data_IF_423191132198
#
_entry.id   IF_423191132198
#
_cell.length_a   1.000
_cell.length_b   1.000
_cell.length_c   1.000
_cell.angle_alpha   90.00
_cell.angle_beta   90.00
_cell.angle_gamma   90.00
#
_symmetry.space_group_name_H-M   'P 1'
#
loop_
_entity.id
_entity.type
_entity.pdbx_description
1 polymer ?
#
# COMPACT_ATOMS: atom_id res chain seq x y z
N UNK A 1 25.17 -0.31 -12.10
CA UNK A 1 24.26 -0.50 -12.26
C UNK A 1 23.55 0.65 -13.36
N UNK A 2 23.21 0.48 -14.42
CA UNK A 2 22.68 1.55 -15.35
C UNK A 2 20.87 1.29 -15.04
N UNK A 3 20.86 2.42 -14.61
CA UNK A 3 19.52 2.73 -14.63
C UNK A 3 18.94 3.17 -16.19
N UNK A 4 18.58 2.29 -16.93
CA UNK A 4 17.75 2.60 -17.81
C UNK A 4 16.16 2.94 -17.43
N UNK A 5 15.21 3.79 -18.17
CA UNK A 5 14.06 4.07 -18.45
C UNK A 5 13.70 2.33 -18.71
N UNK A 6 13.35 1.67 -18.00
CA UNK A 6 12.44 0.65 -18.33
C UNK A 6 11.12 1.30 -18.69
N UNK A 7 11.00 0.89 -20.02
CA UNK A 7 9.97 1.41 -20.85
C UNK A 7 8.65 0.40 -20.34
N UNK A 8 8.57 0.37 -18.42
CA UNK A 8 7.62 -0.51 -18.19
C UNK A 8 6.65 0.74 -17.52
N UNK A 9 5.90 0.71 -17.53
CA UNK A 9 4.39 1.56 -16.94
C UNK A 9 3.90 2.99 -17.71
N UNK A 10 3.53 2.94 -19.17
CA UNK A 10 2.74 3.94 -19.59
C UNK A 10 2.19 4.00 -19.26
N UNK A 11 1.03 5.27 -18.60
CA UNK A 11 0.04 5.38 -18.54
C UNK A 11 -1.25 4.51 -19.59
N UNK A 12 -2.39 4.54 -19.63
CA UNK A 12 -3.23 4.25 -20.35
C UNK A 12 -3.82 6.02 -21.39
N UNK A 13 -3.74 6.61 -20.01
CA UNK A 13 -3.44 7.75 -21.04
C UNK A 13 -2.87 8.39 -22.53
N UNK A 14 -1.53 7.64 -22.80
CA UNK A 14 -0.52 8.27 -23.10
C UNK A 14 -0.35 7.14 -24.26
N UNK A 15 0.43 8.06 -25.42
CA UNK A 15 0.95 7.39 -26.20
C UNK A 15 2.39 7.45 -26.91
N UNK A 16 2.95 6.67 -27.40
CA UNK A 16 4.59 6.69 -27.99
C UNK A 16 4.41 6.91 -29.42
N UNK A 17 5.13 7.96 -29.66
CA UNK A 17 5.00 8.02 -31.16
C UNK A 17 6.79 8.07 -31.73
N UNK A 18 7.45 7.50 -32.10
CA UNK A 18 8.97 6.86 -32.68
C UNK A 18 8.73 7.27 -34.09
N UNK A 19 9.86 8.65 -34.19
CA UNK A 19 10.12 8.86 -35.54
C UNK A 19 11.86 8.67 -35.97
N UNK A 20 12.02 8.37 -37.29
CA UNK A 20 13.46 8.19 -37.12
C UNK A 20 13.92 9.55 -38.08
N UNK A 21 14.92 10.35 -36.93
CA UNK A 21 15.52 11.83 -37.36
C UNK A 21 17.19 11.22 -37.66
N UNK A 22 17.39 12.47 -38.10
CA UNK A 22 18.80 12.31 -38.52
C UNK A 22 19.81 12.00 -37.37
N UNK A 23 19.45 12.03 -36.60
CA UNK A 23 20.25 11.72 -35.19
C UNK A 23 19.90 10.12 -34.43
N UNK A 24 18.75 9.45 -34.94
CA UNK A 24 18.34 8.41 -34.29
C UNK A 24 16.73 8.17 -34.07
N UNK A 25 16.35 7.35 -33.46
CA UNK A 25 14.93 7.47 -33.15
C UNK A 25 15.07 8.32 -32.05
N UNK A 26 13.54 9.06 -32.73
CA UNK A 26 13.10 10.49 -31.29
C UNK A 26 11.86 9.77 -31.30
N UNK A 27 11.84 9.76 -29.61
CA UNK A 27 10.43 9.23 -29.33
C UNK A 27 9.29 10.79 -28.61
N UNK A 28 8.31 10.92 -29.22
CA UNK A 28 7.39 11.81 -28.82
C UNK A 28 6.53 11.64 -27.87
N UNK A 29 6.21 11.91 -27.08
CA UNK A 29 4.84 11.43 -25.86
C UNK A 29 3.58 12.09 -26.05
N UNK A 30 2.42 11.66 -26.46
CA UNK A 30 1.33 12.60 -26.74
C UNK A 30 0.35 11.99 -25.33
N UNK A 31 0.14 13.11 -24.89
CA UNK A 31 -1.08 12.68 -23.44
C UNK A 31 -2.59 12.98 -24.19
N UNK A 32 -3.30 11.65 -24.12
CA UNK A 32 -4.78 11.56 -24.31
C UNK A 32 -5.51 12.44 -23.34
N UNK A 33 -5.51 13.94 -24.00
CA UNK A 33 -6.60 14.77 -23.37
C UNK A 33 -7.68 14.81 -23.74
N UNK A 34 -8.46 13.91 -24.46
CA UNK A 34 -9.61 14.27 -24.94
C UNK A 34 -10.64 13.27 -23.97
N UNK A 35 -11.82 13.79 -24.21
CA UNK A 35 -13.00 13.20 -22.91
C UNK A 35 -13.13 11.58 -23.15
N UNK A 36 -13.61 11.34 -24.34
CA UNK A 36 -13.07 10.30 -25.18
C UNK A 36 -12.55 8.93 -25.26
N UNK A 37 -11.18 9.86 -26.12
CA UNK A 37 -10.39 9.19 -26.48
C UNK A 37 -9.02 9.21 -25.44
N UNK A 38 -9.32 9.04 -24.27
CA UNK A 38 -8.43 8.80 -23.16
C UNK A 38 -7.29 7.73 -22.76
N UNK A 39 -7.39 6.86 -23.97
CA UNK A 39 -6.64 5.67 -23.71
C UNK A 39 -5.63 5.21 -24.90
N UNK A 40 -4.39 4.99 -24.70
CA UNK A 40 -3.56 4.42 -25.35
C UNK A 40 -3.19 2.94 -25.28
N UNK A 41 -2.83 2.14 -26.54
CA UNK A 41 -2.23 0.85 -26.08
C UNK A 41 -0.85 0.67 -25.59
N UNK A 42 -0.55 -0.20 -24.82
CA UNK A 42 1.07 -0.49 -24.15
C UNK A 42 1.47 -1.02 -25.55
N UNK A 43 1.63 -0.76 -27.14
CA UNK A 43 2.50 -1.89 -28.08
C UNK A 43 3.28 -1.18 -28.36
N UNK A 44 4.87 -1.94 -28.17
CA UNK A 44 5.92 -1.36 -29.04
C UNK A 44 5.90 -0.93 -30.04
N UNK A 45 5.53 0.42 -30.58
CA UNK A 45 5.24 1.13 -31.53
C UNK A 45 4.33 2.62 -31.27
N UNK A 46 4.37 3.23 -32.45
CA UNK A 46 3.76 4.28 -33.04
C UNK A 46 2.24 3.81 -32.21
N UNK A 47 1.62 4.73 -31.41
CA UNK A 47 0.26 4.26 -30.71
C UNK A 47 -0.29 5.55 -30.74
N UNK A 48 -1.65 5.81 -30.32
CA UNK A 48 -2.49 7.26 -31.35
C UNK A 48 -3.47 6.96 -30.05
N UNK A 49 -3.92 7.57 -29.60
CA UNK A 49 -5.35 7.81 -28.69
C UNK A 49 -6.68 7.30 -28.67
N UNK A 50 -6.90 6.42 -28.51
CA UNK A 50 -8.08 5.53 -28.05
C UNK A 50 -9.20 5.49 -27.70
N UNK A 51 -10.85 5.34 -27.56
CA UNK A 51 -11.07 4.83 -26.53
C UNK A 51 -10.50 3.69 -25.35
N UNK A 52 -10.81 3.96 -24.18
CA UNK A 52 -10.94 2.96 -23.33
C UNK A 52 -11.22 1.96 -23.62
N UNK A 53 -10.00 0.57 -23.49
CA UNK A 53 -11.09 -0.39 -23.79
C UNK A 53 -12.11 -1.04 -22.26
N UNK A 54 -13.02 -0.98 -22.59
CA UNK A 54 -13.91 -1.41 -21.33
C UNK A 54 -13.04 -2.53 -20.57
N UNK A 55 -12.38 -2.22 -19.82
CA UNK A 55 -11.65 -3.07 -18.95
C UNK A 55 -12.72 -3.70 -18.29
N UNK A 56 -12.64 -5.36 -18.43
CA UNK A 56 -13.96 -6.06 -17.65
C UNK A 56 -13.21 -5.11 -15.84
N UNK A 57 -13.71 -4.53 -15.35
CA UNK A 57 -12.87 -4.44 -13.80
C UNK A 57 -13.66 -5.27 -13.28
N UNK A 58 -12.62 -6.08 -13.11
CA UNK A 58 -12.35 -6.72 -12.10
C UNK A 58 -11.94 -6.93 -11.06
N UNK A 59 -12.24 -5.68 -10.78
CA UNK A 59 -12.03 -5.92 -8.60
C UNK A 59 -12.25 -7.12 -8.02
N UNK A 60 -11.76 -8.03 -7.83
CA UNK A 60 -12.42 -9.02 -7.45
C UNK A 60 -12.41 -8.83 -5.91
N UNK A 61 -13.47 -8.17 -5.11
CA UNK A 61 -13.60 -8.30 -3.93
C UNK A 61 -14.15 -9.49 -3.25
N UNK A 62 -13.57 -9.94 -1.61
CA UNK A 62 -13.95 -10.71 -0.87
C UNK A 62 -15.02 -10.41 -0.07
N UNK A 63 -16.06 -11.23 1.01
CA UNK A 63 -16.83 -10.98 1.47
C UNK A 63 -17.11 -9.95 2.22
N UNK A 64 -17.79 -9.32 2.25
CA UNK A 64 -18.03 -7.80 3.09
C UNK A 64 -17.43 -6.41 2.17
N UNK A 65 -16.22 -6.83 1.34
CA UNK A 65 -15.86 -5.84 0.23
C UNK A 65 -17.17 -5.25 -0.97
N UNK A 66 -17.37 -4.16 -0.95
CA UNK A 66 -18.10 -3.62 -1.94
C UNK A 66 -18.43 -4.39 -3.11
N UNK A 67 -19.72 -4.21 -4.07
CA UNK A 67 -19.43 -4.73 -5.40
C UNK A 67 -20.43 -4.62 -6.41
N UNK A 68 -20.56 -4.11 -7.69
CA UNK A 68 -21.86 -3.78 -8.26
C UNK A 68 -22.59 -4.87 -8.88
N UNK A 69 -21.43 -5.67 -9.09
CA UNK A 69 -21.97 -7.15 -9.59
C UNK A 69 -21.43 -8.40 -9.34
N UNK A 70 -22.15 -9.92 -9.48
CA UNK A 70 -21.64 -11.08 -8.64
C UNK A 70 -20.25 -11.26 -9.45
N UNK A 71 -19.99 -10.68 -10.67
CA UNK A 71 -18.10 -10.52 -11.17
C UNK A 71 -17.71 -10.10 -10.44
N UNK A 72 -17.59 -8.81 -9.33
CA UNK A 72 -16.76 -8.40 -8.91
C UNK A 72 -16.53 -9.35 -7.91
N UNK A 73 -17.12 -10.08 -7.13
CA UNK A 73 -16.80 -11.09 -6.16
C UNK A 73 -16.28 -12.20 -6.39
N UNK A 74 -14.93 -12.30 -5.57
CA UNK A 74 -14.40 -13.73 -5.26
C UNK A 74 -15.21 -14.87 -5.60
N UNK A 75 -15.49 -14.81 -4.66
CA UNK A 75 -16.22 -15.75 -3.97
C UNK A 75 -17.93 -14.98 -4.08
N UNK A 76 -19.23 -16.09 -4.49
CA UNK A 76 -20.35 -15.82 -3.96
C UNK A 76 -21.36 -14.93 -5.01
N UNK A 77 -21.90 -13.92 -4.27
CA UNK A 77 -22.93 -13.13 -4.99
C UNK A 77 -22.59 -11.94 -3.92
N UNK A 78 -22.84 -10.84 -5.28
CA UNK A 78 -23.49 -9.28 -5.05
C UNK A 78 -24.64 -8.99 -4.89
N UNK A 79 -24.83 -9.22 -3.27
CA UNK A 79 -26.05 -8.35 -2.38
C UNK A 79 -25.96 -7.06 -1.86
N UNK A 80 -26.94 -6.33 -2.19
CA UNK A 80 -26.91 -5.05 -0.93
C UNK A 80 -25.52 -4.24 -1.69
N UNK A 81 -24.90 -4.38 -2.73
CA UNK A 81 -23.70 -3.38 -2.97
C UNK A 81 -22.40 -4.45 -1.96
N UNK A 82 -22.00 -5.16 -1.35
CA UNK A 82 -21.24 -6.15 -0.91
C UNK A 82 -21.24 -7.43 -0.99
N UNK A 83 -20.25 -8.21 -1.55
CA UNK A 83 -19.93 -9.33 -1.31
C UNK A 83 -20.51 -10.54 -0.70
N UNK A 84 -21.36 -11.19 -0.85
CA UNK A 84 -21.92 -12.28 0.22
C UNK A 84 -20.87 -13.47 0.28
N UNK A 85 -20.31 -13.62 1.34
CA UNK A 85 -19.71 -15.24 1.63
C UNK A 85 -20.98 -16.19 0.65
N UNK A 86 -20.17 -17.71 -0.16
CA UNK A 86 -21.04 -18.72 -0.48
C UNK A 86 -21.51 -19.70 0.60
N UNK A 87 -20.42 -19.64 2.11
CA UNK A 87 -20.78 -20.53 3.28
C UNK A 87 -21.17 -19.82 4.98
N UNK A 88 -21.64 -20.22 5.20
CA UNK A 88 -22.38 -20.11 6.93
C UNK A 88 -21.12 -20.60 7.76
N UNK A 89 -21.07 -20.22 9.13
CA UNK A 89 -20.67 -20.86 9.60
C UNK A 89 -20.67 -22.77 9.74
N UNK A 90 -19.97 -23.73 10.16
CA UNK A 90 -19.58 -25.11 10.00
C UNK A 90 -20.09 -25.92 8.71
N UNK A 91 -19.98 -24.84 7.30
CA UNK A 91 -20.53 -25.70 6.33
C UNK A 91 -18.91 -25.58 5.42
N UNK A 92 -18.82 -26.85 4.82
CA UNK A 92 -17.59 -27.01 4.25
C UNK A 92 -16.96 -26.06 3.24
N UNK A 93 -15.91 -26.08 3.15
CA UNK A 93 -15.33 -25.01 2.14
C UNK A 93 -13.63 -25.34 1.66
N UNK A 94 -13.59 -24.86 0.48
CA UNK A 94 -12.44 -24.85 0.07
C UNK A 94 -11.10 -23.72 0.34
N UNK A 95 -12.09 -22.41 0.14
CA UNK A 95 -10.63 -21.28 0.32
C UNK A 95 -11.61 -20.26 1.33
N UNK A 96 -10.84 -19.59 1.89
CA UNK A 96 -11.33 -18.74 3.24
C UNK A 96 -12.16 -17.60 2.78
N UNK A 97 -12.12 -17.48 1.42
CA UNK A 97 -12.80 -16.59 0.96
C UNK A 97 -14.19 -16.77 0.67
N UNK A 98 -14.40 -18.54 0.50
CA UNK A 98 -15.65 -18.55 0.86
C UNK A 98 -16.70 -18.38 2.14
N UNK A 99 -15.99 -18.11 3.18
CA UNK A 99 -16.33 -18.15 4.83
C UNK A 99 -16.64 -16.73 4.38
N UNK A 100 -18.05 -16.37 5.42
CA UNK A 100 -17.93 -14.98 5.79
C UNK A 100 -16.79 -14.33 6.50
N UNK A 101 -17.06 -12.88 6.40
CA UNK A 101 -16.68 -12.09 7.53
C UNK A 101 -16.86 -12.65 9.30
N UNK A 102 -15.27 -12.81 9.94
CA UNK A 102 -14.86 -12.95 10.93
C UNK A 102 -14.48 -15.08 11.20
N UNK A 103 -14.74 -14.98 9.79
CA UNK A 103 -14.23 -16.93 9.66
C UNK A 103 -13.45 -17.33 8.57
N UNK A 104 -12.83 -18.33 9.04
CA UNK A 104 -11.75 -18.73 7.70
C UNK A 104 -12.08 -20.44 7.27
N UNK A 105 -11.12 -20.38 6.11
CA UNK A 105 -11.82 -21.97 6.29
C UNK A 105 -10.79 -22.91 6.79
N UNK A 106 -11.01 -23.99 7.62
CA UNK A 106 -10.21 -25.04 7.78
C UNK A 106 -10.91 -26.61 7.86
N UNK A 107 -11.44 -26.74 6.60
CA UNK A 107 -12.16 -27.64 5.99
C UNK A 107 -13.88 -27.30 6.17
N UNK A 108 -14.00 -27.02 6.89
CA UNK A 108 -15.16 -26.59 7.22
C UNK A 108 -14.76 -24.30 7.72
N UNK A 109 -16.19 -24.05 7.64
CA UNK A 109 -16.16 -22.50 7.70
C UNK A 109 -15.90 -22.18 9.50
N UNK A 110 -14.74 -21.68 10.23
CA UNK A 110 -14.45 -22.03 11.67
C UNK A 110 -14.42 -20.43 11.80
N UNK A 111 -14.83 -19.99 13.17
CA UNK A 111 -14.65 -18.35 13.45
C UNK A 111 -13.21 -17.98 13.66
N UNK A 112 -12.83 -16.80 13.80
CA UNK A 112 -11.31 -16.87 14.05
C UNK A 112 -10.71 -16.28 15.33
N UNK A 113 -9.90 -17.25 15.50
CA UNK A 113 -8.95 -17.12 17.04
C UNK A 113 -8.76 -16.01 17.28
N UNK A 114 -9.11 -15.62 18.74
CA UNK A 114 -8.69 -14.67 19.59
C UNK A 114 -7.28 -14.53 20.12
N UNK A 115 -6.71 -13.42 20.22
CA UNK A 115 -5.50 -13.47 21.14
C UNK A 115 -5.57 -14.22 21.96
N UNK A 116 -3.85 -14.35 22.10
CA UNK A 116 -3.57 -15.62 23.33
C UNK A 116 -4.23 -17.31 22.89
N UNK A 117 -4.55 -17.24 21.90
CA UNK A 117 -5.11 -18.75 21.31
C UNK A 117 -4.14 -19.12 20.28
N UNK A 118 -4.19 -20.87 20.21
CA UNK A 118 -3.39 -21.36 19.29
C UNK A 118 -4.03 -21.13 17.97
N UNK A 119 -3.02 -21.17 16.97
CA UNK A 119 -2.97 -20.59 16.04
C UNK A 119 -2.53 -21.69 14.91
N UNK A 120 -2.56 -21.76 13.58
CA UNK A 120 -0.34 -22.49 12.35
C UNK A 120 -0.74 -21.66 11.36
N UNK A 121 -1.86 -20.33 11.27
CA UNK A 121 -1.65 -19.46 10.02
C UNK A 121 -1.96 -17.47 10.59
N UNK A 122 -1.73 -16.79 10.03
CA UNK A 122 -2.07 -15.61 10.12
C UNK A 122 -3.91 -15.28 9.98
N UNK A 123 -4.27 -16.31 9.20
CA UNK A 123 -5.92 -16.22 8.42
C UNK A 123 -6.71 -16.15 9.70
N UNK A 124 -6.83 -17.18 10.80
CA UNK A 124 -6.97 -18.03 11.56
C UNK A 124 -7.29 -16.87 12.70
N UNK A 125 -6.28 -15.94 12.89
CA UNK A 125 -6.24 -14.77 14.07
C UNK A 125 -7.30 -14.09 13.30
N UNK A 126 -7.85 -13.18 14.38
CA UNK A 126 -8.72 -12.23 14.58
C UNK A 126 -8.01 -11.22 13.91
N UNK A 127 -9.09 -9.96 13.19
CA UNK A 127 -8.04 -9.33 12.25
C UNK A 127 -7.41 -8.35 12.64
N UNK A 128 -7.00 -8.29 14.05
CA UNK A 128 -6.04 -7.33 15.06
C UNK A 128 -4.86 -7.97 15.50
N UNK A 129 -4.59 -9.13 15.21
CA UNK A 129 -3.83 -10.15 15.50
C UNK A 129 -3.28 -10.83 14.26
N UNK A 130 -1.87 -11.72 14.40
CA UNK A 130 -1.36 -12.66 13.31
C UNK A 130 -0.70 -13.76 14.46
N UNK A 131 -0.80 -14.81 13.47
CA UNK A 131 -0.16 -15.90 14.11
C UNK A 131 1.54 -16.06 14.39
N UNK A 132 2.18 -15.72 15.68
CA UNK A 132 3.67 -15.98 16.03
C UNK A 132 3.67 -16.92 17.16
N UNK A 133 4.58 -17.69 16.91
CA UNK A 133 4.98 -19.49 17.10
C UNK A 133 3.54 -20.06 17.51
N UNK A 134 2.73 -20.04 17.04
CA UNK A 134 1.57 -21.06 17.63
C UNK A 134 0.41 -19.90 18.15
N UNK A 135 0.64 -18.69 18.19
CA UNK A 135 -0.40 -18.03 19.38
C UNK A 135 -0.41 -16.96 18.56
N UNK A 136 -2.12 -16.59 18.21
CA UNK A 136 -2.01 -15.46 17.80
C UNK A 136 -2.06 -14.40 19.05
N UNK A 137 -0.96 -13.17 18.34
CA UNK A 137 -0.43 -11.93 18.91
C UNK A 137 -0.97 -11.04 18.06
N UNK A 138 -1.35 -9.58 18.85
CA UNK A 138 -1.55 -8.47 18.40
C UNK A 138 -0.30 -8.04 17.25
N UNK A 139 -0.57 -7.14 16.21
CA UNK A 139 -0.28 -6.61 15.62
C UNK A 139 0.36 -5.28 15.88
N UNK A 140 1.79 -5.47 15.81
CA UNK A 140 2.79 -4.16 15.73
C UNK A 140 3.28 -4.60 17.79
N UNK A 141 3.38 -5.59 17.99
CA UNK A 141 3.68 -6.33 19.21
C UNK A 141 5.24 -6.64 19.63
N UNK A 142 5.41 -6.84 18.72
CA UNK A 142 7.30 -8.15 18.91
C UNK A 142 8.01 -7.03 18.57
N UNK A 143 9.22 -7.17 19.65
CA UNK A 143 9.94 -6.12 19.95
C UNK A 143 11.63 -6.24 18.96
N UNK A 144 12.12 -5.34 18.87
CA UNK A 144 13.11 -5.05 17.46
C UNK A 144 13.99 -6.20 18.12
N UNK A 145 14.59 -6.57 16.86
CA UNK A 145 15.69 -8.05 16.64
C UNK A 145 15.24 -9.07 17.41
N UNK A 146 13.88 -9.22 17.50
CA UNK A 146 13.01 -10.33 17.95
C UNK A 146 12.90 -11.68 16.39
N UNK A 147 13.02 -12.94 16.82
CA UNK A 147 12.91 -14.27 15.64
C UNK A 147 11.41 -13.53 15.09
N UNK A 148 11.18 -13.76 13.51
CA UNK A 148 9.79 -14.09 13.27
C UNK A 148 9.86 -15.26 12.20
N UNK A 149 9.26 -15.95 11.75
CA UNK A 149 8.87 -17.13 10.70
C UNK A 149 8.87 -16.39 9.32
N UNK A 150 9.07 -15.23 8.76
CA UNK A 150 8.33 -14.74 7.62
C UNK A 150 8.61 -13.02 7.46
N UNK A 151 9.03 -12.56 6.45
CA UNK A 151 9.40 -11.75 5.96
C UNK A 151 9.22 -11.19 4.42
N UNK A 152 7.90 -10.77 4.20
CA UNK A 152 7.28 -10.35 2.63
C UNK A 152 7.84 -8.58 2.61
N UNK A 153 8.64 -8.57 1.50
CA UNK A 153 8.87 -7.51 0.78
C UNK A 153 9.38 -6.55 1.88
N UNK A 154 10.45 -6.89 2.92
CA UNK A 154 10.42 -6.16 4.06
C UNK A 154 9.60 -5.83 5.04
N UNK A 155 8.57 -6.21 4.69
CA UNK A 155 7.48 -5.93 5.91
C UNK A 155 6.95 -7.39 6.45
N UNK A 156 6.69 -7.44 8.01
CA UNK A 156 6.11 -8.12 8.67
C UNK A 156 5.41 -7.02 10.00
N UNK A 157 3.80 -7.09 10.07
CA UNK A 157 3.25 -6.42 10.78
C UNK A 157 3.16 -6.97 12.04
N UNK A 158 3.33 -7.85 12.58
CA UNK A 158 3.88 -8.49 13.70
C UNK A 158 4.73 -7.63 14.41
N UNK A 159 5.48 -7.49 13.65
CA UNK A 159 6.95 -6.42 14.78
C UNK A 159 6.61 -5.38 14.88
N UNK A 160 6.89 -3.89 15.69
CA UNK A 160 6.21 -2.80 16.40
C UNK A 160 6.91 -1.78 15.63
N UNK A 161 7.68 -1.97 14.57
CA UNK A 161 8.31 -1.02 13.14
C UNK A 161 7.33 -1.26 11.69
N UNK A 162 6.68 -3.03 11.79
CA UNK A 162 6.07 -2.79 10.78
C UNK A 162 6.86 -3.64 10.03
N UNK A 163 8.70 -3.53 10.08
CA UNK A 163 9.36 -4.04 9.26
C UNK A 163 10.54 -5.00 9.56
N UNK A 164 10.95 -6.06 8.49
CA UNK A 164 11.71 -6.96 8.87
C UNK A 164 12.88 -7.05 8.11
N UNK A 165 14.19 -8.16 8.20
CA UNK A 165 15.38 -8.02 7.54
C UNK A 165 16.08 -9.54 8.25
N UNK A 166 16.43 -9.88 6.85
CA UNK A 166 17.13 -11.60 7.33
C UNK A 166 18.46 -11.22 7.90
N UNK A 167 18.29 -11.64 9.07
CA UNK A 167 20.13 -11.75 9.51
C UNK A 167 20.31 -12.68 10.26
N UNK A 168 21.50 -13.24 10.11
CA UNK A 168 21.85 -14.58 10.38
C UNK A 168 21.04 -15.56 9.75
N UNK A 169 20.83 -15.92 8.78
CA UNK A 169 19.61 -17.42 8.08
C UNK A 169 17.92 -17.56 9.19
N UNK A 170 18.01 -15.82 9.71
CA UNK A 170 16.36 -15.90 10.54
C UNK A 170 15.95 -14.54 10.08
N UNK A 171 14.34 -14.55 10.06
CA UNK A 171 14.11 -12.82 10.00
C UNK A 171 13.97 -12.65 10.97
N UNK A 172 14.02 -11.12 11.40
CA UNK A 172 14.19 -10.73 12.67
C UNK A 172 13.05 -9.17 12.46
N UNK A 173 12.93 -8.61 13.75
CA UNK A 173 11.97 -7.63 13.48
C UNK A 173 13.42 -6.41 13.43
N UNK A 174 12.89 -5.57 13.00
CA UNK A 174 13.85 -4.19 12.81
C UNK A 174 13.47 -2.80 13.61
N UNK A 175 14.28 -2.33 14.28
CA UNK A 175 14.14 -1.06 14.91
C UNK A 175 13.65 0.05 14.22
N UNK A 176 13.06 0.99 14.96
CA UNK A 176 12.78 2.23 14.17
C UNK A 176 14.12 3.24 14.07
N UNK A 177 14.82 2.40 13.41
CA UNK A 177 16.13 3.54 13.01
C UNK A 177 15.60 4.34 11.46
N UNK A 178 16.78 5.32 11.51
CA UNK A 178 16.88 6.36 10.67
C UNK A 178 17.74 5.90 9.41
N UNK A 179 18.19 5.95 7.99
CA UNK A 179 19.18 6.19 7.09
C UNK A 179 20.02 6.96 7.70
N UNK A 180 21.17 6.45 8.09
CA UNK A 180 22.17 6.97 7.46
C UNK A 180 23.06 7.33 6.83
N UNK A 181 22.61 7.97 6.38
CA UNK A 181 22.90 8.58 4.60
C UNK A 181 22.66 10.15 4.58
N UNK A 182 23.63 10.92 4.45
CA UNK A 182 23.83 12.51 4.15
C UNK A 182 23.34 12.57 3.06
N UNK A 183 22.80 11.96 1.96
CA UNK A 183 22.35 11.63 0.99
C UNK A 183 21.21 10.63 0.36
N UNK A 184 19.64 10.87 -0.05
CA UNK A 184 19.20 9.82 -0.37
C UNK A 184 19.62 9.19 -1.77
N UNK A 185 20.46 9.58 -2.40
CA UNK A 185 20.51 8.51 -3.44
C UNK A 185 22.07 7.94 -2.91
N UNK A 186 22.05 6.79 -4.18
CA UNK A 186 22.96 5.65 -3.75
C UNK A 186 23.80 5.33 -5.44
N UNK A 187 24.78 4.55 -5.05
CA UNK A 187 24.99 3.98 -6.22
C UNK A 187 25.42 2.37 -5.81
N UNK A 188 25.19 2.06 -5.03
CA UNK A 188 25.35 1.11 -4.86
C UNK A 188 24.48 0.24 -3.42
N UNK A 189 23.93 -1.09 -3.73
CA UNK A 189 23.17 -1.57 -2.52
C UNK A 189 23.69 -1.19 -0.99
N UNK A 190 24.84 -1.21 -0.67
CA UNK A 190 25.53 -1.32 0.73
C UNK A 190 25.63 0.11 1.05
N UNK A 191 24.94 1.04 -0.01
CA UNK A 191 25.30 2.62 0.70
C UNK A 191 23.78 3.15 1.70
N UNK A 192 23.15 2.23 1.18
CA UNK A 192 21.61 2.56 2.23
C UNK A 192 21.21 1.71 3.61
N UNK A 193 22.14 2.30 4.19
CA UNK A 193 22.37 1.82 5.89
C UNK A 193 21.62 2.66 6.52
N UNK A 194 20.94 1.51 7.86
CA UNK A 194 20.42 2.04 8.70
C UNK A 194 21.30 1.35 10.25
N UNK A 195 21.25 2.08 11.19
CA UNK A 195 21.60 1.22 12.62
C UNK A 195 20.40 -0.29 13.05
N UNK A 196 21.01 -1.16 13.14
CA UNK A 196 20.31 -2.59 13.79
C UNK A 196 20.35 -2.36 14.85
N UNK A 197 21.58 -2.28 15.32
CA UNK A 197 21.74 -2.23 17.07
C UNK A 197 23.48 -1.49 17.00
N UNK A 198 23.50 -1.31 18.29
CA UNK A 198 25.14 -0.57 18.42
C UNK A 198 25.81 -1.21 17.53
N UNK A 199 26.71 -1.03 16.19
CA UNK A 199 28.03 -1.03 15.66
C UNK A 199 27.60 -1.83 14.43
N UNK A 200 26.05 -2.13 14.19
CA UNK A 200 25.66 -2.95 13.36
C UNK A 200 24.61 -2.30 12.41
N UNK A 201 24.41 -2.55 11.07
CA UNK A 201 23.50 -1.94 10.39
C UNK A 201 22.77 -2.85 9.47
N UNK A 202 21.56 -2.74 9.27
CA UNK A 202 21.03 -3.00 7.96
C UNK A 202 21.26 -2.63 7.12
N UNK A 203 20.78 -2.91 5.91
CA UNK A 203 20.49 -2.31 4.60
C UNK A 203 18.99 -2.38 4.17
N UNK A 204 18.75 -1.31 3.49
CA UNK A 204 17.31 -0.64 2.77
C UNK A 204 17.83 -1.07 0.91
N UNK A 205 16.81 -0.66 0.36
CA UNK A 205 16.92 -0.90 -1.09
C UNK A 205 17.38 0.12 -1.52
N UNK A 206 18.45 0.13 -2.75
CA UNK A 206 19.14 1.33 -3.76
C UNK A 206 18.12 0.89 -4.87
N UNK A 207 17.26 1.75 -5.20
CA UNK A 207 16.22 0.88 -6.28
C UNK A 207 16.39 2.68 -7.44
N UNK A 208 16.25 2.34 -8.52
CA UNK A 208 15.73 3.05 -9.31
C UNK A 208 14.74 3.98 -9.23
N UNK A 209 15.07 5.27 -9.26
CA UNK A 209 13.85 6.49 -8.79
C UNK A 209 13.08 6.74 -10.99
N UNK A 210 12.10 7.07 -10.15
CA UNK A 210 11.21 7.44 -11.52
C UNK A 210 11.26 8.87 -11.76
N UNK A 211 12.67 9.38 -11.41
CA UNK A 211 12.71 10.66 -11.98
C UNK A 211 13.37 11.00 -13.28
N UNK A 212 13.23 12.17 -13.69
CA UNK A 212 13.76 12.42 -15.53
C UNK A 212 15.42 12.42 -15.65
N UNK A 213 16.24 12.08 -14.30
CA UNK A 213 17.50 11.51 -14.56
C UNK A 213 17.88 10.05 -14.41
N UNK A 214 16.62 9.45 -14.06
CA UNK A 214 16.52 7.80 -13.47
C UNK A 214 17.85 7.75 -12.56
N UNK A 215 17.89 8.34 -11.50
CA UNK A 215 18.72 8.03 -10.55
C UNK A 215 18.62 7.12 -9.74
N UNK A 216 19.12 6.40 -9.03
CA UNK A 216 19.40 5.49 -8.08
C UNK A 216 19.39 6.22 -6.23
N UNK A 217 18.12 5.35 -5.92
CA UNK A 217 17.89 6.69 -4.54
C UNK A 217 17.64 5.20 -3.17
N UNK A 218 18.04 5.38 -1.92
CA UNK A 218 17.72 4.60 -1.09
C UNK A 218 15.94 4.56 -0.54
N UNK A 219 15.47 3.19 -0.31
CA UNK A 219 14.17 3.22 0.10
C UNK A 219 14.58 3.52 1.56
N UNK A 220 13.46 4.09 1.79
CA UNK A 220 12.75 4.26 3.43
C UNK A 220 13.22 3.33 4.45
N UNK A 221 14.19 3.73 5.91
CA UNK A 221 14.14 2.68 6.83
C UNK A 221 12.78 3.25 7.40
N UNK A 222 12.53 2.11 8.85
CA UNK A 222 11.03 2.27 9.15
C UNK A 222 11.48 3.27 10.78
N UNK A 223 12.40 3.65 10.66
CA UNK A 223 12.60 5.38 11.45
C UNK A 223 12.50 6.65 10.68
N UNK A 224 12.37 6.44 9.48
CA UNK A 224 12.23 7.62 8.65
C UNK A 224 10.79 8.16 8.74
N UNK A 225 10.57 9.35 8.50
CA UNK A 225 9.25 10.18 9.14
C UNK A 225 8.11 9.63 7.99
N UNK A 226 8.34 9.62 7.11
CA UNK A 226 7.40 8.97 6.13
C UNK A 226 6.36 7.50 6.21
N UNK A 227 7.74 6.58 6.61
CA UNK A 227 7.38 4.91 6.93
C UNK A 227 6.63 4.96 8.49
N UNK A 228 7.15 6.29 9.91
CA UNK A 228 6.48 6.16 10.97
C UNK A 228 5.14 6.75 10.67
N UNK A 229 4.76 7.38 9.72
CA UNK A 229 3.55 7.59 9.87
C UNK A 229 2.37 6.90 9.13
N UNK A 230 3.02 6.06 8.02
CA UNK A 230 2.37 4.86 7.35
C UNK A 230 2.21 4.18 8.30
N UNK A 231 3.21 3.47 8.83
CA UNK A 231 2.50 2.93 10.58
C UNK A 231 2.23 2.85 11.39
N UNK A 232 2.22 4.57 11.93
CA UNK A 232 1.10 4.67 13.31
C UNK A 232 -0.35 4.77 12.14
N UNK A 233 -0.56 5.38 10.77
CA UNK A 233 -1.49 5.27 10.10
C UNK A 233 -2.36 3.54 10.15
N UNK A 234 -1.57 2.81 10.12
CA UNK A 234 -1.76 1.17 10.26
C UNK A 234 -1.84 0.51 11.71
N UNK A 235 -1.04 1.03 12.63
CA UNK A 235 -1.85 0.80 13.89
C UNK A 235 -3.21 1.16 14.29
N UNK A 236 -3.83 2.24 13.91
CA UNK A 236 -4.69 2.95 14.03
C UNK A 236 -6.30 2.37 13.30
N UNK A 237 -5.76 2.00 12.08
CA UNK A 237 -6.62 0.69 11.37
C UNK A 237 -7.11 -0.71 11.97
N UNK A 238 -5.72 -1.43 12.31
CA UNK A 238 -5.89 -2.28 13.38
C UNK A 238 -6.90 -2.40 14.60
N UNK A 239 -6.36 -1.32 15.42
CA UNK A 239 -6.98 -0.82 16.35
C UNK A 239 -8.66 -0.67 16.32
N UNK A 240 -8.94 -0.23 15.11
CA UNK A 240 -10.23 0.30 15.40
C UNK A 240 -11.63 -0.82 15.02
N UNK A 241 -12.21 -0.23 15.89
CA UNK A 241 -13.85 -1.26 15.44
C UNK A 241 -14.07 -2.29 14.00
N UNK A 242 -13.97 -1.48 12.85
CA UNK A 242 -13.96 -1.56 11.52
C UNK A 242 -13.05 -2.45 10.88
N UNK A 243 -11.65 -2.44 11.68
CA UNK A 243 -11.42 -3.63 10.99
C UNK A 243 -11.59 -5.26 10.37
N UNK A 244 -12.64 -5.13 11.83
CA UNK A 244 -13.93 -6.66 11.74
C UNK A 244 -15.03 -6.76 10.97
N UNK A 245 -14.94 -5.75 9.69
CA UNK A 245 -15.59 -5.84 8.29
C UNK A 245 -15.29 -6.42 7.54
N UNK A 246 -13.88 -5.80 7.35
CA UNK A 246 -13.12 -6.97 6.26
C UNK A 246 -12.98 -8.21 6.60
N UNK A 247 -12.73 -9.27 6.14
CA UNK A 247 -12.78 -10.32 5.42
C UNK A 247 -10.92 -10.68 5.96
N UNK A 248 -10.99 -11.80 6.63
CA UNK A 248 -9.20 -11.78 6.96
C UNK A 248 -7.98 -12.00 5.74
N UNK A 249 -8.39 -12.87 4.73
CA UNK A 249 -7.79 -12.76 3.50
C UNK A 249 -7.42 -11.04 3.36
N UNK A 250 -8.34 -9.71 3.75
CA UNK A 250 -7.90 -8.74 3.05
C UNK A 250 -8.32 -6.93 4.10
N UNK A 251 -7.79 -7.88 5.42
CA UNK A 251 -7.83 -7.14 6.46
C UNK A 251 -7.00 -5.79 6.46
N UNK A 252 -6.28 -6.05 5.40
CA UNK A 252 -4.94 -4.65 5.49
C UNK A 252 -4.97 -4.49 3.69
N UNK A 253 -6.13 -4.61 3.22
CA UNK A 253 -6.38 -4.28 2.03
C UNK A 253 -6.99 -2.70 1.89
N UNK A 254 -6.38 -1.99 0.85
CA UNK A 254 -6.96 -0.92 0.87
C UNK A 254 -8.52 -0.66 0.31
N UNK A 255 -8.72 -1.39 -0.46
CA UNK A 255 -10.63 -1.52 -0.88
C UNK A 255 -11.40 -2.07 0.34
N UNK A 256 -10.89 -2.70 1.30
CA UNK A 256 -11.44 -3.06 2.68
C UNK A 256 -11.64 -1.71 3.55
N UNK A 257 -10.43 -1.10 3.84
CA UNK A 257 -10.33 -0.13 4.54
C UNK A 257 -11.44 1.30 4.00
N UNK A 258 -11.07 1.00 2.90
CA UNK A 258 -11.84 2.59 2.26
C UNK A 258 -13.23 2.30 2.40
N UNK A 259 -13.60 1.07 2.45
CA UNK A 259 -15.43 0.99 2.45
C UNK A 259 -16.07 1.28 3.62
N UNK A 260 -14.91 1.01 5.04
CA UNK A 260 -15.56 0.96 6.25
C UNK A 260 -14.70 1.81 7.26
N UNK A 261 -13.49 2.41 6.99
CA UNK A 261 -13.22 2.97 7.77
C UNK A 261 -13.13 4.75 7.67
N UNK A 262 -13.16 6.11 8.30
CA UNK A 262 -13.53 7.11 8.11
C UNK A 262 -12.28 7.70 6.86
N UNK A 263 -13.25 8.98 5.78
CA UNK A 263 -12.41 9.07 4.76
C UNK A 263 -11.30 9.58 5.05
N UNK A 264 -11.09 10.54 5.99
CA UNK A 264 -9.88 10.85 6.33
C UNK A 264 -8.71 10.14 6.64
N UNK A 265 -9.04 9.21 7.80
CA UNK A 265 -8.54 8.22 8.46
C UNK A 265 -7.89 7.31 7.21
N UNK A 266 -8.91 6.82 6.01
CA UNK A 266 -8.27 5.97 4.71
C UNK A 266 -7.27 7.17 4.47
N UNK A 267 -7.51 8.42 3.65
CA UNK A 267 -6.63 9.03 3.12
C UNK A 267 -5.38 9.14 3.17
N UNK A 268 -5.32 9.45 4.99
CA UNK A 268 -4.35 9.28 5.73
C UNK A 268 -3.30 8.19 5.44
N UNK A 269 -4.13 6.98 5.73
CA UNK A 269 -3.01 5.64 5.28
C UNK A 269 -2.69 5.25 4.10
N UNK A 270 -3.66 5.55 2.98
CA UNK A 270 -3.68 5.41 1.26
C UNK A 270 -2.29 5.99 1.46
N UNK A 271 -2.52 7.29 1.28
CA UNK A 271 -1.42 8.18 1.30
C UNK A 271 0.12 7.84 1.20
N UNK A 272 0.48 7.56 3.07
CA UNK A 272 1.46 7.35 3.65
C UNK A 272 2.00 5.94 2.98
N UNK A 273 0.96 5.11 3.21
CA UNK A 273 1.56 3.78 2.52
C UNK A 273 1.87 3.28 1.31
N UNK A 274 1.36 4.42 0.43
CA UNK A 274 1.76 4.29 -0.98
C UNK A 274 3.02 5.12 -1.18
N UNK A 275 3.08 6.38 -0.10
CA UNK A 275 4.73 7.13 -0.24
C UNK A 275 5.81 6.25 0.29
N UNK A 276 5.56 5.52 1.55
CA UNK A 276 6.49 4.97 2.01
C UNK A 276 7.03 3.84 1.35
N UNK A 277 6.17 2.67 0.53
CA UNK A 277 5.99 2.02 0.16
C UNK A 277 6.87 1.66 -1.58
N UNK A 278 6.68 3.21 -2.04
CA UNK A 278 7.34 3.57 -3.29
C UNK A 278 7.89 4.85 -3.04
N UNK A 279 8.56 5.28 -2.26
CA UNK A 279 9.18 5.99 -2.16
C UNK A 279 9.90 6.65 -2.98
N UNK A 280 11.07 5.69 -3.60
CA UNK A 280 11.96 5.85 -4.45
C UNK A 280 11.40 6.12 -5.91
N UNK A 281 9.88 5.88 -6.28
CA UNK A 281 9.20 6.13 -7.44
C UNK A 281 8.54 7.67 -7.74
N UNK A 282 7.92 8.59 -6.18
CA UNK A 282 7.70 9.39 -6.02
C UNK A 282 8.45 10.68 -5.82
N UNK A 283 9.85 10.39 -5.30
CA UNK A 283 10.54 11.39 -4.43
C UNK A 283 11.15 12.21 -6.29
N UNK A 284 11.51 13.38 -6.04
CA UNK A 284 11.99 14.16 -6.66
C UNK A 284 11.62 13.65 -8.22
N UNK A 285 10.56 13.41 -8.35
CA UNK A 285 9.65 13.03 -9.69
C UNK A 285 9.52 14.40 -10.74
N UNK A 286 9.91 14.64 -11.89
CA UNK A 286 9.41 15.66 -12.59
C UNK A 286 7.81 15.57 -12.81
N UNK A 287 7.50 17.28 -13.25
CA UNK A 287 6.08 16.90 -13.61
C UNK A 287 5.37 16.32 -14.46
N UNK A 288 6.42 15.96 -15.72
CA UNK A 288 5.67 14.60 -16.74
C UNK A 288 6.07 13.83 -16.14
N UNK A 289 6.71 13.08 -15.66
CA UNK A 289 6.77 11.66 -14.89
C UNK A 289 5.45 11.80 -13.53
N UNK A 290 5.33 12.75 -12.94
CA UNK A 290 3.88 12.79 -12.42
C UNK A 290 2.52 12.63 -12.50
N UNK A 291 2.36 13.66 -13.72
CA UNK A 291 1.13 13.31 -14.63
C UNK A 291 0.82 12.25 -15.72
N UNK A 292 2.05 11.62 -15.79
CA UNK A 292 2.14 10.05 -17.04
C UNK A 292 2.17 9.04 -15.42
N UNK A 293 3.10 9.02 -15.06
CA UNK A 293 3.32 7.57 -14.70
C UNK A 293 1.89 7.39 -12.95
N UNK A 294 2.76 8.80 -12.37
CA UNK A 294 1.85 8.75 -11.20
C UNK A 294 0.87 9.25 -10.64
N UNK A 295 -0.09 9.72 -11.36
CA UNK A 295 -1.16 10.25 -11.60
C UNK A 295 -1.96 9.97 -9.80
N UNK A 296 -2.40 8.94 -10.13
CA UNK A 296 -3.24 8.16 -8.78
C UNK A 296 -2.80 8.37 -7.51
N UNK A 297 -1.21 8.40 -7.44
CA UNK A 297 -0.36 9.24 -5.92
C UNK A 297 -0.90 10.54 -6.05
N UNK A 298 -0.85 11.45 -7.11
CA UNK A 298 -1.07 12.23 -6.82
C UNK A 298 -2.42 13.16 -6.13
N UNK A 299 -3.33 12.76 -6.76
CA UNK A 299 -4.66 13.04 -6.59
C UNK A 299 -4.77 12.58 -4.70
N UNK A 300 -4.29 11.74 -4.27
CA UNK A 300 -4.57 11.09 -2.84
C UNK A 300 -3.43 11.92 -1.89
N UNK A 301 -2.84 12.39 -2.85
CA UNK A 301 -1.52 13.34 -2.38
C UNK A 301 -2.47 14.69 -2.05
N UNK A 302 -3.28 15.65 -3.03
CA UNK A 302 -3.70 16.08 -3.41
C UNK A 302 -4.87 16.47 -2.09
N UNK A 303 -5.26 15.44 -2.43
CA UNK A 303 -6.68 14.87 -0.90
C UNK A 303 -6.40 14.94 0.50
N UNK A 304 -5.13 14.42 0.31
CA UNK A 304 -4.90 14.50 1.87
C UNK A 304 -4.07 16.34 2.54
N UNK A 305 -3.70 17.02 1.53
CA UNK A 305 -3.23 18.23 1.98
C UNK A 305 -4.54 18.89 1.95
N UNK A 306 -4.95 18.60 1.13
CA UNK A 306 -6.67 19.28 1.14
C UNK A 306 -7.16 19.24 2.82
N UNK A 307 -7.31 18.00 3.18
CA UNK A 307 -8.18 17.65 4.47
C UNK A 307 -7.09 17.97 5.65
N UNK A 308 -6.05 18.64 5.59
CA UNK A 308 -4.80 18.94 6.54
C UNK A 308 -4.84 20.12 6.25
N UNK A 309 -5.17 21.12 6.07
CA UNK A 309 -5.66 22.68 5.21
C UNK A 309 -7.22 23.06 6.05
N UNK A 310 -8.09 22.15 6.17
CA UNK A 310 -9.03 22.32 6.43
C UNK A 310 -9.12 21.85 8.02
N UNK A 311 -8.73 20.82 8.24
CA UNK A 311 -8.01 20.89 9.86
C UNK A 311 -7.83 22.34 10.77
N UNK A 312 -6.43 22.64 9.65
CA UNK A 312 -5.85 24.49 9.73
C UNK A 312 -6.61 25.13 10.22
N UNK A 313 -7.72 25.24 9.37
CA UNK A 313 -9.22 26.50 8.89
C UNK A 313 -9.68 26.45 10.23
N UNK A 314 -10.42 25.39 10.38
CA UNK A 314 -10.93 24.87 11.75
C UNK A 314 -10.64 25.16 13.42
N UNK A 315 -9.22 24.60 13.25
CA UNK A 315 -8.59 24.98 14.45
C UNK A 315 -8.32 26.51 14.92
N UNK A 316 -8.46 26.85 13.77
CA UNK A 316 -8.11 29.20 13.50
C UNK A 316 -9.24 29.93 14.25
N UNK A 317 -10.39 28.89 13.48
CA UNK A 317 -11.75 29.41 13.67
C UNK A 317 -12.34 29.42 14.95
N UNK A 318 -11.58 28.29 15.80
CA UNK A 318 -12.44 27.91 17.06
C UNK A 318 -11.21 28.82 18.35
N UNK A 319 -10.04 28.82 17.97
CA UNK A 319 -9.11 29.50 18.20
C UNK A 319 -9.89 31.27 18.38
N UNK A 320 -10.08 32.04 17.64
CA UNK A 320 -10.65 33.28 17.19
C UNK A 320 -12.07 32.98 18.11
N UNK A 321 -13.18 32.36 17.68
CA UNK A 321 -14.27 32.07 18.08
C UNK A 321 -14.13 32.38 20.09
N UNK A 322 -13.52 31.80 20.70
CA UNK A 322 -13.12 31.61 21.96
C UNK A 322 -12.38 32.95 22.22
N UNK A 323 -11.62 33.94 21.74
CA UNK A 323 -11.15 35.39 21.81
C UNK A 323 -12.18 36.72 21.64
N UNK A 324 -12.97 36.38 20.62
CA UNK A 324 -14.46 36.92 20.69
C UNK A 324 -15.97 36.67 21.94
N UNK A 325 -15.82 35.66 22.42
CA UNK A 325 -16.58 35.22 23.39
C UNK A 325 -16.28 35.55 24.64
N UNK A 326 -14.86 35.69 25.30
CA UNK A 326 -14.61 36.72 25.97
C UNK A 326 -14.52 38.12 26.51
N UNK A 327 -15.11 39.02 25.80
CA UNK A 327 -14.91 40.05 26.16
C UNK A 327 -16.80 40.79 25.87
#
# INVERSE_FOLDING_TARGET
>A
MSCRSSFDSFSPSQCMKSTLGPNGVEISLEICNDPYYSYCPQTLGNNTCQLPPQEPIIDISAPGEPCNLDINCIDGVCQDNFCQALFQSGWSCIRHTQCQVGYYCDEVCKPQVPVNNICTEDIMCANNCGCYEGICVTYFSIDALMKISSCQNGENFLCKSAACYEYNENYICLPQSKLNATSLFCYFGNECTAELQPGVNFYTKCSCSQNGYGSLMCSLAPGDQIYMEYTNALKNWVNSSMITKCHTTRRMNLQCIKAYWEWEDYVTLAYFQNYALNYTMFNSSDSCVKNVFQSSFWQIEAEYESLKKNKYSIALGLVVGFSLLSL
#
